data_IF_536464798402
#
_entry.id   IF_536464798402
#
_cell.length_a   1.000
_cell.length_b   1.000
_cell.length_c   1.000
_cell.angle_alpha   90.00
_cell.angle_beta   90.00
_cell.angle_gamma   90.00
#
_symmetry.space_group_name_H-M   'P 1'
#
loop_
_entity.id
_entity.type
_entity.pdbx_description
1 polymer ?
#
# COMPACT_ATOMS: atom_id res chain seq x y z
N UNK A 1 -14.35 -65.49 -17.31
CA UNK A 1 -15.41 -64.48 -17.77
C UNK A 1 -16.13 -64.04 -16.12
N UNK A 2 -15.53 -63.37 -15.89
CA UNK A 2 -16.51 -61.94 -15.21
C UNK A 2 -15.00 -61.05 -14.40
N UNK A 3 -15.34 -59.32 -14.53
CA UNK A 3 -14.93 -58.50 -14.63
C UNK A 3 -15.53 -57.24 -13.60
N UNK A 4 -14.58 -56.86 -12.81
CA UNK A 4 -14.60 -55.89 -12.33
C UNK A 4 -15.76 -55.89 -11.09
N UNK A 5 -15.54 -54.92 -10.26
CA UNK A 5 -15.35 -53.46 -9.94
C UNK A 5 -14.29 -53.28 -8.56
N UNK A 6 -13.20 -52.53 -8.84
CA UNK A 6 -12.06 -51.78 -8.53
C UNK A 6 -13.01 -50.26 -7.90
N UNK A 7 -13.50 -50.37 -7.09
CA UNK A 7 -14.49 -48.87 -7.13
C UNK A 7 -14.57 -48.51 -5.64
N UNK A 8 -14.04 -48.52 -5.09
CA UNK A 8 -13.65 -47.80 -3.55
C UNK A 8 -12.42 -47.50 -2.99
N UNK A 9 -11.45 -46.49 -3.84
CA UNK A 9 -9.82 -46.27 -3.29
C UNK A 9 -9.83 -44.57 -3.91
N UNK A 10 -11.17 -44.12 -4.00
CA UNK A 10 -11.11 -43.00 -4.93
C UNK A 10 -12.47 -41.96 -3.81
N UNK A 11 -12.47 -41.45 -2.64
CA UNK A 11 -12.99 -40.31 -2.31
C UNK A 11 -12.70 -40.01 -0.86
N UNK A 12 -11.34 -39.97 -0.29
CA UNK A 12 -10.68 -38.96 0.47
C UNK A 12 -9.65 -38.53 0.52
N UNK A 13 -9.81 -37.56 -1.00
CA UNK A 13 -8.71 -36.60 -1.51
C UNK A 13 -9.19 -35.50 -1.80
N UNK A 14 -10.43 -34.97 -1.43
CA UNK A 14 -10.87 -34.05 -1.63
C UNK A 14 -11.21 -32.68 -0.65
N UNK A 15 -10.96 -32.55 0.52
CA UNK A 15 -10.76 -31.35 1.76
C UNK A 15 -9.45 -31.09 1.33
N UNK A 16 -8.29 -30.44 0.51
CA UNK A 16 -7.88 -29.87 0.45
C UNK A 16 -7.65 -28.63 -0.96
N UNK A 17 -8.70 -28.51 -1.37
CA UNK A 17 -9.02 -27.23 -2.34
C UNK A 17 -9.95 -26.28 -1.78
N UNK A 18 -10.30 -26.79 -0.50
CA UNK A 18 -10.85 -25.47 0.28
C UNK A 18 -9.45 -24.18 0.00
N UNK A 19 -9.30 -23.33 -0.92
CA UNK A 19 -8.65 -22.51 -0.61
C UNK A 19 -8.47 -21.46 0.20
N UNK A 20 -8.13 -21.79 1.27
CA UNK A 20 -7.99 -20.21 2.13
C UNK A 20 -7.27 -19.45 1.60
N UNK A 21 -8.90 -18.89 1.65
CA UNK A 21 -8.62 -16.93 1.17
C UNK A 21 -8.08 -16.87 2.68
N UNK A 22 -6.75 -16.57 2.10
CA UNK A 22 -5.94 -16.08 3.29
C UNK A 22 -6.03 -14.69 3.34
N UNK A 23 -6.49 -14.19 4.13
CA UNK A 23 -6.71 -12.60 4.35
C UNK A 23 -5.59 -11.77 3.89
N UNK A 24 -5.79 -10.88 2.71
CA UNK A 24 -4.60 -10.21 2.63
C UNK A 24 -4.40 -9.39 3.75
N UNK A 25 -2.64 -9.46 4.52
CA UNK A 25 -2.42 -8.82 5.40
C UNK A 25 -1.84 -7.73 4.73
N UNK A 26 -2.75 -6.49 4.50
CA UNK A 26 -2.28 -5.37 4.71
C UNK A 26 -1.00 -5.07 5.34
N UNK A 27 -0.03 -4.67 4.77
CA UNK A 27 1.48 -4.10 4.99
C UNK A 27 1.44 -2.98 5.14
N UNK A 28 1.82 -2.36 6.72
CA UNK A 28 1.61 -0.97 6.84
C UNK A 28 2.57 -0.67 7.26
N UNK A 29 3.57 0.42 6.82
CA UNK A 29 4.59 0.95 7.28
C UNK A 29 4.31 2.43 7.18
N UNK A 30 5.51 2.53 8.70
CA UNK A 30 5.48 4.29 8.49
C UNK A 30 7.12 4.88 7.84
N UNK A 31 7.28 5.73 7.70
CA UNK A 31 7.71 6.22 6.93
C UNK A 31 8.41 7.73 7.23
N UNK A 32 9.95 8.44 6.80
CA UNK A 32 10.20 9.51 6.76
C UNK A 32 10.43 9.91 5.17
N UNK A 33 10.26 11.14 4.54
CA UNK A 33 10.60 11.23 3.34
C UNK A 33 10.91 12.64 3.46
N UNK A 34 11.64 12.70 2.24
CA UNK A 34 11.67 13.95 1.46
C UNK A 34 10.99 14.11 0.85
N UNK A 35 10.41 15.40 0.20
CA UNK A 35 9.60 15.69 -0.95
C UNK A 35 10.45 16.10 -2.12
N UNK A 36 10.27 15.37 -3.15
CA UNK A 36 11.21 15.32 -4.48
C UNK A 36 10.36 16.07 -5.97
N UNK A 37 10.73 16.10 -6.69
CA UNK A 37 10.19 16.28 -7.80
C UNK A 37 9.71 15.13 -8.32
N UNK A 38 8.34 15.26 -8.48
CA UNK A 38 7.32 14.40 -9.53
C UNK A 38 8.13 13.42 -10.55
N UNK A 39 8.05 12.31 -10.86
CA UNK A 39 8.32 12.00 -12.40
C UNK A 39 7.49 11.94 -13.28
N UNK A 40 6.39 12.63 -12.72
CA UNK A 40 5.41 12.68 -13.80
C UNK A 40 4.66 13.83 -13.97
N UNK A 41 5.99 15.20 -13.26
CA UNK A 41 4.98 16.53 -13.07
C UNK A 41 6.24 17.30 -12.48
N UNK A 42 6.60 18.45 -13.26
CA UNK A 42 7.92 19.31 -12.66
C UNK A 42 7.46 20.29 -11.74
N UNK A 43 6.66 20.03 -10.69
CA UNK A 43 6.16 20.64 -9.86
C UNK A 43 4.78 19.89 -8.70
N UNK A 44 4.99 19.97 -7.61
CA UNK A 44 3.47 19.51 -6.71
C UNK A 44 2.37 20.60 -7.08
N UNK A 45 1.63 19.82 -8.26
CA UNK A 45 0.08 19.99 -8.36
C UNK A 45 -1.04 19.05 -7.44
N UNK A 46 -1.72 19.72 -6.98
CA UNK A 46 -3.12 19.36 -6.67
C UNK A 46 -3.84 18.45 -7.47
N UNK A 47 -4.25 17.13 -7.36
CA UNK A 47 -4.48 16.84 -8.80
C UNK A 47 -6.41 16.34 -8.02
N UNK A 48 -7.29 16.95 -8.39
CA UNK A 48 -8.81 16.29 -8.24
C UNK A 48 -8.70 14.56 -9.30
N UNK A 49 -8.30 13.87 -8.57
CA UNK A 49 -8.80 12.14 -9.33
C UNK A 49 -9.80 11.55 -8.67
N UNK A 50 -10.31 11.20 -10.02
CA UNK A 50 -12.03 10.28 -9.28
C UNK A 50 -11.51 8.99 -9.08
N UNK A 51 -10.06 8.79 -8.64
CA UNK A 51 -9.53 7.04 -8.38
C UNK A 51 -10.19 7.01 -7.18
N UNK A 52 -10.29 7.89 -6.14
CA UNK A 52 -11.66 7.75 -4.66
C UNK A 52 -12.46 7.91 -5.03
N UNK A 53 -13.64 6.75 -5.11
CA UNK A 53 -14.92 7.24 -5.18
C UNK A 53 -15.70 8.01 -3.91
N UNK A 54 -14.87 8.73 -2.78
CA UNK A 54 -15.14 9.36 -1.58
C UNK A 54 -14.96 10.70 -1.29
N UNK A 55 -15.33 11.55 -3.22
CA UNK A 55 -14.85 12.96 -3.15
C UNK A 55 -13.80 13.38 -2.61
N UNK A 56 -12.79 12.79 -2.56
CA UNK A 56 -11.34 13.17 -1.64
C UNK A 56 -10.15 13.78 -2.24
N UNK A 57 -9.87 14.68 -2.46
CA UNK A 57 -8.58 15.35 -3.65
C UNK A 57 -7.49 14.72 -2.81
N UNK A 58 -6.65 14.24 -3.88
CA UNK A 58 -5.22 13.32 -3.93
C UNK A 58 -4.45 14.21 -4.63
N UNK A 59 -3.33 14.27 -3.59
CA UNK A 59 -1.95 15.31 -3.83
C UNK A 59 -1.28 14.33 -4.03
N UNK A 60 -0.73 14.43 -5.16
CA UNK A 60 0.66 13.61 -6.02
C UNK A 60 1.56 14.53 -5.74
N UNK A 61 3.06 13.82 -5.06
CA UNK A 61 4.05 14.46 -4.75
C UNK A 61 5.18 13.29 -5.18
N UNK A 62 6.35 13.76 -5.65
CA UNK A 62 7.65 12.97 -5.53
C UNK A 62 8.13 13.00 -3.93
N UNK A 63 8.39 11.26 -4.11
CA UNK A 63 9.22 11.29 -2.11
C UNK A 63 10.45 10.51 -2.16
N UNK A 64 11.40 10.71 -1.72
CA UNK A 64 12.45 10.19 -1.63
C UNK A 64 12.10 9.57 -0.07
N UNK A 65 12.50 7.90 0.03
CA UNK A 65 11.99 7.73 1.48
C UNK A 65 13.61 7.47 2.42
N UNK A 66 13.92 8.42 2.82
CA UNK A 66 15.19 8.12 3.76
C UNK A 66 14.80 7.20 5.22
N UNK A 67 13.22 6.90 5.43
CA UNK A 67 13.92 5.99 6.74
C UNK A 67 12.08 5.27 6.63
N UNK A 68 12.10 3.92 6.74
CA UNK A 68 10.72 2.95 6.27
C UNK A 68 10.68 2.21 7.68
N UNK A 69 9.77 1.77 8.92
CA UNK A 69 9.79 0.56 9.26
C UNK A 69 8.26 -0.12 9.17
N UNK A 70 8.12 -1.12 9.80
CA UNK A 70 6.60 -1.60 9.78
C UNK A 70 5.72 -1.03 10.74
N UNK A 71 4.42 -1.47 10.70
CA UNK A 71 3.74 -0.36 11.93
C UNK A 71 2.08 -1.52 11.84
N UNK A 72 1.82 -0.79 13.29
CA UNK A 72 0.82 -1.84 13.87
C UNK A 72 0.77 -3.27 14.13
N UNK A 73 -0.19 -4.09 13.11
CA UNK A 73 0.18 -5.20 13.14
C UNK A 73 1.24 -6.17 12.46
N UNK A 74 1.45 -5.05 11.58
CA UNK A 74 2.96 -5.48 10.22
C UNK A 74 4.58 -5.39 11.22
N UNK A 75 4.18 -5.05 12.25
CA UNK A 75 5.57 -4.99 13.63
C UNK A 75 5.52 -6.14 14.00
N UNK A 76 4.81 -7.60 14.01
CA UNK A 76 4.58 -8.58 14.43
C UNK A 76 5.10 -9.24 13.23
N UNK A 77 4.96 -9.55 11.75
CA UNK A 77 5.23 -9.96 11.16
C UNK A 77 7.19 -9.70 10.07
N UNK A 78 7.84 -11.03 10.19
CA UNK A 78 8.97 -10.14 9.71
C UNK A 78 9.21 -10.11 8.09
N UNK A 79 8.54 -10.86 7.77
CA UNK A 79 8.08 -10.50 5.89
C UNK A 79 7.71 -8.47 5.81
N UNK A 80 6.86 -8.43 6.66
CA UNK A 80 6.04 -6.75 6.32
C UNK A 80 7.42 -6.21 6.96
N UNK A 81 8.08 -6.43 7.93
CA UNK A 81 9.49 -5.59 8.19
C UNK A 81 10.21 -5.44 7.01
N UNK A 82 11.18 -6.68 6.89
CA UNK A 82 11.65 -6.51 5.85
C UNK A 82 11.26 -5.88 4.31
N UNK A 83 9.83 -5.55 4.25
CA UNK A 83 9.36 -4.87 3.33
C UNK A 83 9.38 -3.83 3.20
N UNK A 84 9.07 -3.35 4.70
CA UNK A 84 8.98 -1.92 4.80
C UNK A 84 10.82 -1.29 4.87
N UNK A 85 11.53 -2.00 5.55
CA UNK A 85 13.24 -1.66 5.19
C UNK A 85 13.73 -1.48 4.05
N UNK A 86 13.33 -2.33 3.05
CA UNK A 86 13.33 -2.26 1.69
C UNK A 86 13.01 -0.70 0.81
N UNK A 87 12.07 -0.56 1.22
CA UNK A 87 11.43 0.97 0.97
C UNK A 87 12.71 2.12 1.02
N UNK A 88 13.99 1.99 1.96
CA UNK A 88 14.82 2.78 2.11
C UNK A 88 15.46 3.10 0.94
N UNK A 89 15.67 4.68 0.86
CA UNK A 89 16.42 5.15 -0.48
C UNK A 89 15.51 5.34 -1.67
N UNK A 90 14.15 4.34 -2.13
CA UNK A 90 13.72 4.34 -2.92
C UNK A 90 13.18 5.81 -2.88
N UNK A 91 13.36 5.97 -5.14
CA UNK A 91 12.22 7.23 -5.05
C UNK A 91 11.19 7.16 -5.66
N UNK A 92 9.63 7.09 -5.07
CA UNK A 92 8.76 7.22 -5.76
C UNK A 92 7.76 8.16 -6.04
N UNK A 93 6.52 8.15 -6.65
CA UNK A 93 5.63 8.92 -6.86
C UNK A 93 4.59 8.67 -6.05
N UNK A 94 4.07 9.57 -4.82
CA UNK A 94 3.13 9.24 -3.77
C UNK A 94 2.02 9.83 -4.03
N UNK A 95 0.56 8.95 -3.91
CA UNK A 95 -0.51 9.66 -3.84
C UNK A 95 -1.01 9.75 -2.47
N UNK A 96 -1.09 11.32 -1.87
CA UNK A 96 -1.34 11.66 -0.33
C UNK A 96 -3.28 11.11 0.08
N UNK A 97 -3.31 10.79 0.27
CA UNK A 97 -5.39 10.48 0.57
C UNK A 97 -5.92 11.31 2.13
N UNK A 98 -6.50 11.23 2.32
CA UNK A 98 -6.89 12.41 3.19
C UNK A 98 -7.93 13.54 3.26
N UNK A 99 -8.35 14.19 4.31
CA UNK A 99 -9.48 15.25 3.99
C UNK A 99 -8.69 16.35 4.07
N UNK A 100 -7.88 16.62 2.80
CA UNK A 100 -7.11 17.79 1.97
C UNK A 100 -8.44 18.64 2.09
N UNK A 101 -8.65 19.82 2.92
CA UNK A 101 -8.99 21.21 2.59
C UNK A 101 -7.98 21.62 1.65
N UNK A 102 -8.46 21.93 0.19
CA UNK A 102 -7.78 22.68 -0.76
C UNK A 102 -6.64 23.76 -0.81
N UNK A 103 -6.60 24.28 0.89
CA UNK A 103 -5.41 24.98 1.16
C UNK A 103 -5.14 25.33 2.43
N UNK A 104 -4.99 23.89 3.07
CA UNK A 104 -3.99 24.49 4.18
C UNK A 104 -3.02 23.48 4.29
N UNK A 105 -2.41 22.98 2.96
CA UNK A 105 -1.14 22.31 3.43
C UNK A 105 -0.69 22.77 2.07
N UNK A 106 0.81 23.34 2.73
CA UNK A 106 1.56 23.79 1.47
C UNK A 106 2.88 22.75 1.56
N UNK A 107 2.94 21.85 0.75
CA UNK A 107 3.85 20.90 0.60
C UNK A 107 4.95 21.14 -0.64
N UNK A 108 6.13 21.63 -0.24
CA UNK A 108 7.17 22.08 -0.99
C UNK A 108 8.26 21.16 -1.22
N UNK A 109 9.18 21.59 -2.10
CA UNK A 109 10.12 20.65 -2.66
C UNK A 109 11.41 20.88 -1.34
N UNK A 110 12.09 19.47 -1.59
CA UNK A 110 12.71 19.57 0.60
C UNK A 110 11.66 19.19 1.52
N UNK A 111 10.60 19.58 1.53
CA UNK A 111 9.84 19.19 3.13
C UNK A 111 10.29 17.69 3.27
N UNK A 112 10.10 17.80 4.81
CA UNK A 112 10.21 16.48 5.60
C UNK A 112 9.19 15.76 6.23
N UNK A 113 8.68 14.77 5.51
CA UNK A 113 7.19 14.20 6.19
C UNK A 113 7.31 13.01 6.87
N UNK A 114 6.53 13.35 7.60
CA UNK A 114 6.10 11.62 7.77
C UNK A 114 4.69 10.91 7.45
N UNK A 115 5.03 9.89 6.73
CA UNK A 115 3.97 9.28 6.08
C UNK A 115 3.67 7.97 6.74
N UNK A 116 2.25 7.87 6.54
CA UNK A 116 1.85 6.01 6.96
C UNK A 116 1.41 5.52 5.60
N UNK A 117 2.17 4.65 4.97
CA UNK A 117 1.85 3.84 3.88
C UNK A 117 1.45 2.63 4.31
N UNK A 118 -0.02 2.26 3.44
CA UNK A 118 -0.60 0.92 3.34
C UNK A 118 -0.46 0.10 1.72
N UNK A 119 0.49 -0.66 2.10
CA UNK A 119 0.50 -1.61 0.88
C UNK A 119 -0.45 -2.67 1.29
N UNK A 120 -1.35 -2.95 0.13
CA UNK A 120 -2.01 -4.44 0.12
C UNK A 120 -1.41 -4.96 -1.19
N UNK A 121 -0.92 -6.28 -0.93
CA UNK A 121 -0.42 -7.54 -1.57
C UNK A 121 -1.56 -7.49 -2.90
N UNK A 122 -2.59 -7.23 -2.54
CA UNK A 122 -3.54 -7.86 -3.47
C UNK A 122 -4.21 -7.15 -4.79
N UNK A 123 -3.88 -8.01 -5.72
CA UNK A 123 -3.97 -7.84 -6.88
C UNK A 123 -5.70 -7.76 -7.21
N UNK A 124 -6.77 -7.66 -6.28
CA UNK A 124 -8.34 -7.95 -6.66
C UNK A 124 -8.13 -6.33 -6.96
N UNK A 125 -9.80 -6.31 -7.67
CA UNK A 125 -10.07 -5.17 -8.37
C UNK A 125 -10.92 -4.74 -7.35
N UNK A 126 -11.07 -3.17 -7.15
CA UNK A 126 -10.70 -1.97 -8.08
C UNK A 126 -8.86 -1.99 -7.37
N UNK A 127 -8.11 -2.24 -8.54
CA UNK A 127 -6.66 -2.22 -8.06
C UNK A 127 -6.37 -0.77 -7.70
N UNK A 128 -5.57 -0.54 -6.51
CA UNK A 128 -5.94 0.85 -5.78
C UNK A 128 -4.19 1.48 -5.64
N UNK A 129 -3.47 2.65 -6.19
CA UNK A 129 -2.35 2.44 -6.10
C UNK A 129 -1.84 2.88 -4.48
N UNK A 130 -0.35 2.46 -4.15
CA UNK A 130 -0.65 2.77 -2.70
C UNK A 130 -0.71 4.25 -2.53
N UNK A 131 -1.47 3.80 -0.87
CA UNK A 131 -1.70 5.55 -0.38
C UNK A 131 -0.72 5.91 0.56
N UNK A 132 -0.86 6.87 0.77
CA UNK A 132 -0.25 7.74 1.74
C UNK A 132 -0.49 7.99 2.57
N UNK A 133 -0.66 8.62 4.25
CA UNK A 133 -1.32 9.22 5.02
C UNK A 133 -0.33 10.23 5.47
N UNK A 134 -0.56 11.71 5.44
CA UNK A 134 0.58 12.78 6.34
C UNK A 134 -0.15 11.93 7.70
N UNK A 135 0.89 12.07 8.34
CA UNK A 135 1.05 11.60 9.72
C UNK A 135 0.08 12.89 10.77
N UNK A 136 0.53 13.90 9.99
CA UNK A 136 0.43 15.38 10.86
C UNK A 136 2.08 15.78 11.44
N UNK A 137 2.19 16.94 10.44
CA UNK A 137 3.04 17.67 11.31
C UNK A 137 2.68 18.98 12.07
N UNK A 138 1.49 18.51 12.64
CA UNK A 138 0.63 19.59 13.38
C UNK A 138 1.77 20.02 14.83
N UNK A 139 2.36 20.97 14.79
CA UNK A 139 2.52 22.09 15.63
C UNK A 139 1.43 22.90 15.35
#
# INVERSE_FOLDING_TARGET
MKSIKLKYFMSTVIALLSGQVFAENKIECLMQVVVISSSKFAEPKTQYTQIKNDSSPMLLIGIEIQQAKAAFKSVKIKSHQNYCLSLVGQNKDAYLSGRYEPNHIQIQLNDVLELKNIHSSGQHYPFWPEFYFPMKADQ
#
